data_IF_328493203057
#
_entry.id   IF_328493203057
#
_cell.length_a   1.000
_cell.length_b   1.000
_cell.length_c   1.000
_cell.angle_alpha   90.00
_cell.angle_beta   90.00
_cell.angle_gamma   90.00
#
_symmetry.space_group_name_H-M   'P 1'
#
loop_
_entity.id
_entity.type
_entity.pdbx_description
1 polymer ?
#
# COMPACT_ATOMS: atom_id res chain seq x y z
N UNK A 1 12.66 -18.14 -4.63
CA UNK A 1 11.38 -18.30 -4.08
C UNK A 1 10.47 -17.17 -4.34
N UNK A 2 9.39 -17.62 -5.09
CA UNK A 2 8.28 -16.49 -5.27
C UNK A 2 7.89 -15.69 -4.00
N UNK A 3 7.69 -14.75 -4.72
CA UNK A 3 7.07 -13.13 -3.52
C UNK A 3 5.30 -14.01 -2.72
N UNK A 4 5.26 -14.31 -1.99
CA UNK A 4 3.95 -14.05 -1.38
C UNK A 4 3.05 -12.53 -1.20
N UNK A 5 3.88 -11.70 -1.64
CA UNK A 5 3.26 -9.94 -1.79
C UNK A 5 2.92 -10.08 -3.44
N UNK A 6 2.01 -9.16 -3.64
CA UNK A 6 1.74 -8.49 -4.56
C UNK A 6 0.81 -7.34 -4.64
N UNK A 7 1.90 -6.40 -5.38
CA UNK A 7 0.75 -4.68 -5.09
C UNK A 7 0.23 -4.76 -6.76
N UNK A 8 -0.89 -5.20 -6.32
CA UNK A 8 -2.14 -4.22 -7.11
C UNK A 8 -2.48 -3.00 -7.88
N UNK A 9 -1.58 -2.30 -8.65
CA UNK A 9 -1.58 -0.82 -8.93
C UNK A 9 -1.87 -0.34 -10.27
N UNK A 10 -2.00 0.77 -10.32
CA UNK A 10 -2.24 1.71 -11.75
C UNK A 10 -1.42 2.80 -11.75
N UNK A 11 -1.36 3.16 -12.91
CA UNK A 11 0.17 3.66 -13.36
C UNK A 11 0.28 5.33 -12.93
N UNK A 12 -1.07 5.78 -12.82
CA UNK A 12 -1.00 6.91 -12.17
C UNK A 12 -1.62 6.81 -10.70
N UNK A 13 -1.57 6.06 -10.27
CA UNK A 13 -2.54 6.22 -8.77
C UNK A 13 -0.89 6.56 -7.88
N UNK A 14 -1.12 8.23 -7.34
CA UNK A 14 -0.64 8.37 -5.99
C UNK A 14 -0.65 7.58 -4.81
N UNK A 15 -1.21 7.01 -4.59
CA UNK A 15 -1.26 5.85 -3.43
C UNK A 15 -1.10 4.91 -3.41
N UNK A 16 -0.78 4.55 -5.13
CA UNK A 16 -0.03 3.36 -5.11
C UNK A 16 1.92 3.57 -4.66
N UNK A 17 1.87 4.62 -5.36
CA UNK A 17 3.25 5.34 -4.96
C UNK A 17 4.10 5.15 -3.45
N UNK A 18 3.00 5.12 -2.43
CA UNK A 18 3.71 5.15 -1.13
C UNK A 18 3.40 3.90 -0.70
N UNK A 19 3.31 3.10 -1.28
CA UNK A 19 3.18 1.67 -0.91
C UNK A 19 4.62 1.27 -2.02
N UNK A 20 4.83 1.79 -2.93
CA UNK A 20 6.21 1.03 -3.90
C UNK A 20 6.81 2.04 -3.39
N UNK A 21 7.02 3.14 -2.53
CA UNK A 21 8.20 3.32 -2.01
C UNK A 21 8.75 2.70 -0.81
N UNK A 22 7.43 2.15 0.18
CA UNK A 22 7.64 1.97 1.45
C UNK A 22 8.36 0.11 1.25
N UNK A 23 8.06 -0.86 0.23
CA UNK A 23 8.49 -1.07 -0.69
C UNK A 23 9.97 -1.22 -0.49
N UNK A 24 10.50 -0.31 -1.49
CA UNK A 24 11.88 -0.04 -2.14
C UNK A 24 12.91 0.00 -0.84
N UNK A 25 12.16 1.12 0.18
CA UNK A 25 12.75 1.25 1.49
C UNK A 25 12.96 0.15 1.99
N UNK A 26 11.95 -0.58 2.14
CA UNK A 26 12.58 -1.55 3.62
C UNK A 26 13.20 -2.86 2.42
N UNK A 27 13.11 -2.78 1.05
CA UNK A 27 13.71 -3.89 0.38
C UNK A 27 13.27 -5.22 0.82
N UNK A 28 11.60 -4.59 -0.09
CA UNK A 28 10.92 -6.16 0.22
C UNK A 28 10.37 -6.89 -0.82
N UNK A 29 10.90 -7.97 -1.66
CA UNK A 29 10.71 -8.59 -2.62
C UNK A 29 8.70 -8.72 -2.79
N UNK A 30 8.95 -8.11 -3.99
CA UNK A 30 7.43 -8.45 -4.37
C UNK A 30 7.18 -8.95 -5.79
N UNK A 31 5.80 -8.99 -6.00
CA UNK A 31 5.30 -8.84 -8.12
C UNK A 31 4.69 -7.55 -7.98
N UNK A 32 4.35 -7.27 -9.11
CA UNK A 32 3.48 -6.08 -9.16
C UNK A 32 2.33 -6.71 -10.41
N UNK A 33 1.33 -5.78 -9.98
CA UNK A 33 0.33 -6.37 -11.29
C UNK A 33 -0.43 -4.88 -11.74
N UNK A 34 -0.29 -4.28 -12.73
CA UNK A 34 -1.21 -3.01 -12.62
C UNK A 34 -2.54 -3.37 -13.53
N UNK A 35 -3.17 -2.45 -12.94
CA UNK A 35 -5.21 -2.84 -13.42
C UNK A 35 -5.02 -1.28 -13.89
N UNK A 36 -6.24 -1.78 -15.07
CA UNK A 36 -6.58 0.01 -16.11
C UNK A 36 -8.40 -0.02 -15.55
N UNK A 37 -8.36 1.20 -14.25
CA UNK A 37 -9.71 1.75 -14.05
C UNK A 37 -10.35 2.15 -14.24
N UNK A 38 -10.20 2.16 -16.00
CA UNK A 38 -11.32 2.30 -17.26
C UNK A 38 -12.07 0.69 -17.44
N UNK A 39 -11.54 -0.31 -17.32
CA UNK A 39 -11.80 -1.66 -17.74
C UNK A 39 -11.54 -2.78 -16.51
N UNK A 40 -12.16 -2.48 -15.68
CA UNK A 40 -11.90 -3.21 -14.02
C UNK A 40 -11.87 -4.64 -14.31
N UNK A 41 -11.02 -5.52 -14.04
CA UNK A 41 -11.02 -6.75 -14.02
C UNK A 41 -11.98 -7.48 -12.98
N UNK A 42 -12.75 -8.41 -13.42
CA UNK A 42 -13.52 -9.21 -12.27
C UNK A 42 -12.56 -9.47 -10.86
N UNK A 43 -11.37 -10.26 -11.07
CA UNK A 43 -10.70 -10.59 -9.96
C UNK A 43 -10.32 -9.29 -8.77
N UNK A 44 -10.39 -8.05 -9.76
CA UNK A 44 -9.66 -7.20 -9.26
C UNK A 44 -11.32 -6.49 -8.09
N UNK A 45 -12.11 -6.04 -8.55
CA UNK A 45 -13.70 -5.86 -7.98
C UNK A 45 -13.58 -7.06 -7.11
N UNK A 46 -13.40 -7.92 -7.04
CA UNK A 46 -13.78 -9.16 -5.73
C UNK A 46 -13.14 -8.80 -4.78
N UNK A 47 -11.49 -8.09 -4.75
CA UNK A 47 -10.90 -8.21 -3.64
C UNK A 47 -10.83 -6.06 -3.62
N UNK A 48 -11.30 -6.05 -4.49
CA UNK A 48 -11.03 -4.66 -3.88
C UNK A 48 -12.58 -4.10 -3.28
N UNK A 49 -13.21 -3.63 -2.52
CA UNK A 49 -14.47 -3.63 -2.20
C UNK A 49 -14.79 -1.88 -2.58
N UNK A 50 -13.95 -0.75 -2.78
CA UNK A 50 -14.01 0.20 -3.39
C UNK A 50 -13.86 0.43 -5.02
N UNK A 51 -13.24 -0.79 -5.64
CA UNK A 51 -12.41 -0.93 -6.84
C UNK A 51 -11.71 0.21 -7.35
N UNK A 52 -10.61 0.33 -5.80
CA UNK A 52 -9.48 1.30 -6.02
C UNK A 52 -8.06 1.02 -5.92
N UNK A 53 -6.92 1.51 -6.09
CA UNK A 53 -5.96 0.95 -5.94
C UNK A 53 -5.31 1.96 -4.60
N UNK A 54 -4.26 1.27 -4.03
CA UNK A 54 -3.73 0.13 -3.99
C UNK A 54 -4.06 -1.21 -3.49
N UNK A 55 -4.45 -2.11 -3.79
CA UNK A 55 -4.04 -3.65 -3.54
C UNK A 55 -3.36 -4.14 -2.69
N UNK A 56 -2.71 -4.60 -1.61
CA UNK A 56 -1.70 -5.96 -1.58
C UNK A 56 -2.27 -7.11 -1.30
N UNK A 57 -1.85 -8.07 -2.00
CA UNK A 57 -2.23 -9.56 -1.98
C UNK A 57 -1.20 -9.94 -1.22
N UNK A 58 -1.15 -10.40 -0.18
CA UNK A 58 -0.35 -11.22 0.92
C UNK A 58 -1.30 -12.69 1.12
N UNK A 59 -0.43 -13.64 0.21
CA UNK A 59 -1.10 -14.95 -0.15
C UNK A 59 -2.12 -15.33 -1.00
N UNK A 60 -3.40 -15.43 0.27
CA UNK A 60 -4.75 -15.11 -0.50
C UNK A 60 -5.73 -13.91 0.39
N UNK A 61 -5.02 -13.11 1.04
CA UNK A 61 -5.70 -11.98 1.86
C UNK A 61 -5.32 -10.92 1.01
N UNK A 62 -5.87 -10.21 1.19
CA UNK A 62 -6.66 -9.05 -0.13
C UNK A 62 -6.29 -7.55 1.06
N UNK A 63 -5.34 -6.81 0.71
CA UNK A 63 -5.39 -5.74 1.60
C UNK A 63 -5.70 -4.14 1.34
N UNK A 64 -6.78 -3.35 1.52
CA UNK A 64 -6.95 -2.11 1.17
C UNK A 64 -6.60 -1.15 2.11
N UNK A 65 -6.84 0.15 1.06
CA UNK A 65 -6.04 1.35 1.70
C UNK A 65 -5.11 1.89 2.08
N UNK A 66 -4.39 2.52 1.24
CA UNK A 66 -2.81 2.76 1.48
C UNK A 66 -2.48 2.47 3.05
N UNK A 67 -3.18 3.71 3.87
CA UNK A 67 -2.69 3.77 5.52
C UNK A 67 -2.80 2.27 6.28
N UNK A 68 -3.58 1.21 5.79
CA UNK A 68 -3.58 0.54 6.74
C UNK A 68 -2.15 -0.70 5.75
N UNK A 69 -2.02 -0.88 4.66
CA UNK A 69 -0.99 -1.21 3.68
C UNK A 69 0.45 -1.07 4.66
N UNK A 70 0.80 0.21 4.69
CA UNK A 70 1.73 0.97 5.31
C UNK A 70 1.98 0.10 6.94
N UNK A 71 1.07 0.18 7.31
CA UNK A 71 1.25 -0.11 8.77
C UNK A 71 1.55 -1.85 9.08
N UNK A 72 1.08 -2.82 7.92
CA UNK A 72 1.42 -4.03 7.47
C UNK A 72 2.36 -4.03 7.39
N UNK A 73 3.46 -3.35 6.11
CA UNK A 73 4.83 -3.40 6.04
C UNK A 73 5.33 -2.79 7.01
N UNK A 74 4.89 -2.65 8.07
CA UNK A 74 5.91 -1.77 9.54
C UNK A 74 6.16 -2.88 10.74
N UNK A 75 4.47 -3.79 10.68
CA UNK A 75 4.60 -4.61 11.73
C UNK A 75 5.24 -5.86 10.95
N UNK A 76 5.61 -6.24 9.83
CA UNK A 76 6.15 -7.88 9.13
C UNK A 76 7.38 -7.44 8.84
N UNK A 77 7.63 -6.23 8.10
CA UNK A 77 8.78 -6.19 7.49
C UNK A 77 10.04 -5.52 8.06
N UNK A 78 11.28 -5.71 7.81
CA UNK A 78 12.39 -5.03 8.47
C UNK A 78 12.58 -3.78 8.07
N UNK A 79 13.62 -3.04 8.36
CA UNK A 79 13.84 -1.31 7.72
C UNK A 79 12.68 -0.64 8.15
N UNK A 80 12.47 -0.68 9.41
CA UNK A 80 11.83 0.01 10.26
C UNK A 80 11.57 1.62 10.01
N UNK A 81 9.76 2.44 9.01
CA UNK A 81 10.18 3.66 8.80
C UNK A 81 9.29 4.34 9.81
N UNK A 82 8.89 4.07 10.61
CA UNK A 82 8.14 4.93 11.94
C UNK A 82 9.39 4.83 13.05
N UNK A 83 9.84 5.37 14.14
CA UNK A 83 10.36 5.70 15.29
C UNK A 83 9.99 4.69 16.13
N UNK A 84 10.76 4.73 17.04
CA UNK A 84 9.86 3.45 18.05
C UNK A 84 9.43 4.33 19.38
N UNK A 85 9.73 5.80 19.25
CA UNK A 85 9.12 6.48 20.50
C UNK A 85 7.67 6.89 20.05
N UNK A 86 6.71 6.23 21.32
CA UNK A 86 5.59 6.42 20.66
C UNK A 86 4.79 7.48 20.09
N UNK A 87 5.10 8.36 20.80
CA UNK A 87 4.58 9.53 20.68
C UNK A 87 4.97 10.32 18.92
N UNK A 88 6.43 10.02 18.89
CA UNK A 88 7.23 10.47 18.28
C UNK A 88 6.19 9.24 16.44
N UNK A 89 5.71 8.17 16.86
CA UNK A 89 5.34 7.12 16.06
C UNK A 89 3.89 7.77 15.90
N UNK A 90 3.42 7.73 16.56
CA UNK A 90 1.72 8.96 16.55
C UNK A 90 1.87 10.36 15.38
N UNK A 91 2.87 10.98 15.62
CA UNK A 91 3.19 12.02 14.79
C UNK A 91 3.02 11.48 13.48
N UNK A 92 3.96 10.44 12.99
CA UNK A 92 4.47 9.96 11.79
C UNK A 92 2.73 9.59 11.22
N UNK A 93 2.32 8.58 12.12
CA UNK A 93 1.35 8.36 11.42
C UNK A 93 0.23 9.60 11.42
N UNK A 94 0.08 10.32 11.83
CA UNK A 94 -0.68 11.81 11.79
C UNK A 94 -0.13 12.11 10.09
N UNK A 95 0.95 12.56 9.85
CA UNK A 95 1.62 12.98 9.50
C UNK A 95 1.20 12.19 7.33
N UNK A 96 0.77 10.56 7.83
CA UNK A 96 0.73 9.71 6.79
C UNK A 96 -0.58 10.38 6.53
N UNK A 97 -1.89 10.00 7.53
CA UNK A 97 -3.02 10.48 7.59
C UNK A 97 -3.46 11.71 6.42
N UNK A 98 -2.64 12.67 7.26
CA UNK A 98 -2.59 14.12 6.91
C UNK A 98 -2.20 14.17 4.90
N UNK A 99 -1.48 13.25 4.33
CA UNK A 99 -0.78 13.05 3.06
C UNK A 99 -1.57 13.02 2.20
N UNK A 100 -2.63 11.79 2.52
CA UNK A 100 -3.94 11.01 2.07
C UNK A 100 -4.58 11.91 2.00
N UNK A 101 -4.90 13.04 2.43
CA UNK A 101 -5.98 14.11 2.48
C UNK A 101 -5.55 14.83 1.14
N UNK A 102 -4.64 15.59 1.29
CA UNK A 102 -3.65 16.08 0.15
C UNK A 102 -4.18 15.56 -1.10
N UNK A 103 -3.83 13.81 -1.12
CA UNK A 103 -3.27 13.69 -2.67
C UNK A 103 -4.88 13.55 -2.91
N UNK A 104 -6.01 13.55 -1.93
CA UNK A 104 -7.35 13.35 -2.55
C UNK A 104 -8.18 14.69 -3.22
N UNK A 105 -7.40 16.19 -2.83
CA UNK A 105 -7.57 17.01 -3.12
C UNK A 105 -6.91 17.20 -4.84
N UNK A 106 -6.28 16.36 -5.52
CA UNK A 106 -5.27 16.52 -6.53
C UNK A 106 -6.01 15.87 -7.51
#
# INVERSE_FOLDING_TARGET
MTSSLTLVSHALCPYVQRIAIALAEKQVAHDRITVDLANKPDWFLAIAPLGRTPVLKVGEAALFESGAILEFLEDTQAHPLHPEDPVERARHRAWVGFGAEILADI
#
